data_IF_195537813286
#
_entry.id   IF_195537813286
#
_cell.length_a   1.000
_cell.length_b   1.000
_cell.length_c   1.000
_cell.angle_alpha   90.00
_cell.angle_beta   90.00
_cell.angle_gamma   90.00
#
_symmetry.space_group_name_H-M   'P 1'
#
loop_
_entity.id
_entity.type
_entity.pdbx_description
1 polymer ?
#
# COMPACT_ATOMS: atom_id res chain seq x y z
N UNK A 1 29.50 -53.59 -37.42
CA UNK A 1 28.74 -52.85 -37.75
C UNK A 1 27.47 -52.68 -36.87
N UNK A 2 27.68 -52.36 -35.84
CA UNK A 2 27.46 -50.94 -35.26
C UNK A 2 26.07 -50.58 -35.65
N UNK A 3 24.93 -50.71 -34.66
CA UNK A 3 23.96 -49.54 -34.28
C UNK A 3 23.34 -49.63 -33.08
N UNK A 4 23.76 -48.88 -32.78
CA UNK A 4 23.47 -48.31 -31.56
C UNK A 4 22.30 -47.45 -30.96
N UNK A 5 21.14 -48.81 -30.05
CA UNK A 5 19.97 -47.74 -29.32
C UNK A 5 20.35 -46.88 -28.44
N UNK A 6 20.15 -45.79 -28.93
CA UNK A 6 20.02 -44.62 -28.14
C UNK A 6 18.65 -44.66 -27.25
N UNK A 7 18.86 -44.81 -26.16
CA UNK A 7 18.19 -44.42 -25.06
C UNK A 7 18.51 -42.74 -24.49
N UNK A 8 17.11 -42.16 -25.19
CA UNK A 8 17.26 -40.86 -24.99
C UNK A 8 16.63 -40.82 -23.30
N UNK A 9 18.15 -40.08 -22.24
CA UNK A 9 18.16 -39.60 -21.27
C UNK A 9 17.56 -38.22 -21.31
N UNK A 10 15.33 -38.14 -21.23
CA UNK A 10 14.98 -36.96 -21.17
C UNK A 10 15.69 -36.39 -19.58
N UNK A 11 16.56 -35.87 -19.59
CA UNK A 11 17.04 -34.55 -18.67
C UNK A 11 15.42 -34.19 -18.27
N UNK A 12 15.37 -34.23 -16.76
CA UNK A 12 14.72 -33.73 -16.16
C UNK A 12 15.39 -32.02 -15.81
N UNK A 13 14.67 -30.90 -16.34
CA UNK A 13 14.98 -29.64 -16.14
C UNK A 13 14.30 -29.08 -15.13
N UNK A 14 15.75 -29.22 -13.65
CA UNK A 14 15.43 -28.76 -12.28
C UNK A 14 14.92 -27.50 -12.45
N UNK A 15 13.74 -27.22 -11.98
CA UNK A 15 13.05 -26.39 -11.68
C UNK A 15 13.67 -25.36 -10.98
N UNK A 16 14.31 -23.94 -10.75
CA UNK A 16 15.04 -23.28 -10.19
C UNK A 16 14.36 -23.07 -8.60
N UNK A 17 15.22 -23.73 -7.60
CA UNK A 17 14.60 -23.88 -6.36
C UNK A 17 14.51 -22.36 -5.98
N UNK A 18 12.95 -22.54 -5.01
CA UNK A 18 12.36 -21.36 -4.36
C UNK A 18 13.28 -21.11 -3.44
N UNK A 19 14.01 -20.16 -3.71
CA UNK A 19 15.30 -19.27 -2.44
C UNK A 19 14.00 -18.54 -1.46
N UNK A 20 14.83 -19.72 -0.35
CA UNK A 20 14.61 -19.41 1.11
C UNK A 20 14.30 -18.18 1.22
N UNK A 21 13.29 -18.00 1.67
CA UNK A 21 12.03 -16.77 2.50
C UNK A 21 13.02 -16.42 3.76
N UNK A 22 14.43 -15.94 4.26
CA UNK A 22 15.13 -15.81 5.28
C UNK A 22 14.50 -15.39 6.52
N UNK A 23 13.79 -16.28 7.32
CA UNK A 23 12.69 -16.15 8.24
C UNK A 23 13.23 -15.44 9.21
N UNK A 24 13.13 -13.90 9.56
CA UNK A 24 13.80 -13.01 10.43
C UNK A 24 13.50 -13.73 11.64
N UNK A 25 14.70 -13.73 12.45
CA UNK A 25 14.83 -14.59 14.19
C UNK A 25 13.78 -14.21 14.80
N UNK A 26 13.01 -14.61 15.59
CA UNK A 26 11.70 -13.60 16.52
C UNK A 26 12.68 -12.87 17.41
N UNK A 27 13.54 -12.71 18.14
CA UNK A 27 14.33 -11.72 18.83
C UNK A 27 14.88 -10.61 18.22
N UNK A 28 15.42 -10.59 16.55
CA UNK A 28 15.34 -9.42 15.98
C UNK A 28 13.92 -8.84 15.42
N UNK A 29 13.08 -9.82 15.54
CA UNK A 29 11.97 -9.11 15.16
C UNK A 29 11.46 -7.97 15.88
N UNK A 30 11.42 -9.06 17.08
CA UNK A 30 10.89 -7.73 18.27
C UNK A 30 11.67 -7.03 18.47
N UNK A 31 12.95 -6.98 18.72
CA UNK A 31 14.21 -5.90 18.97
C UNK A 31 13.85 -4.55 18.07
N UNK A 32 13.47 -5.44 16.29
CA UNK A 32 13.34 -3.81 16.05
C UNK A 32 11.86 -3.34 15.69
N UNK A 33 10.69 -4.32 16.24
CA UNK A 33 9.49 -3.48 16.47
C UNK A 33 9.66 -2.78 17.77
N UNK A 34 9.95 -2.92 18.81
CA UNK A 34 10.83 -2.39 19.75
C UNK A 34 10.94 -1.15 19.71
N UNK A 35 12.18 -0.78 18.88
CA UNK A 35 12.99 0.21 18.59
C UNK A 35 12.25 1.23 17.92
N UNK A 36 11.44 1.13 16.52
CA UNK A 36 10.66 1.39 16.00
C UNK A 36 9.37 2.19 16.83
N UNK A 37 8.65 1.58 17.51
CA UNK A 37 7.59 1.75 18.03
C UNK A 37 8.26 2.79 19.27
N UNK A 38 8.83 2.81 19.82
CA UNK A 38 9.53 3.69 21.11
C UNK A 38 9.85 4.88 19.91
N UNK A 39 10.87 4.91 19.48
CA UNK A 39 10.83 5.55 18.65
C UNK A 39 9.98 6.60 17.85
N UNK A 40 8.51 6.40 17.53
CA UNK A 40 7.47 6.78 16.77
C UNK A 40 6.58 7.31 17.75
N UNK A 41 6.81 6.83 18.73
CA UNK A 41 5.96 7.39 20.35
C UNK A 41 6.55 9.18 20.78
N UNK A 42 8.19 8.78 20.57
CA UNK A 42 8.72 10.24 21.14
C UNK A 42 8.69 11.37 19.43
N UNK A 43 9.07 10.54 18.45
CA UNK A 43 9.57 11.62 17.26
C UNK A 43 8.39 11.72 16.03
N UNK A 44 7.32 10.76 16.39
CA UNK A 44 6.48 10.55 15.22
C UNK A 44 5.56 12.07 14.77
N UNK A 45 5.38 12.22 13.94
CA UNK A 45 4.55 13.74 13.35
C UNK A 45 3.04 13.26 13.78
N UNK A 46 2.72 14.70 14.26
CA UNK A 46 0.88 14.61 13.95
C UNK A 46 0.47 15.21 12.95
N UNK A 47 -0.17 14.44 12.42
CA UNK A 47 -0.90 14.55 11.06
C UNK A 47 -2.38 14.56 11.17
N UNK A 48 -3.33 14.98 10.49
CA UNK A 48 -4.37 15.07 10.12
C UNK A 48 -5.27 14.05 10.13
N UNK A 49 -4.33 13.02 8.97
CA UNK A 49 -5.17 11.69 8.87
C UNK A 49 -4.76 10.39 9.48
N UNK A 50 -4.00 11.09 10.58
CA UNK A 50 -3.53 9.67 11.95
C UNK A 50 -4.79 10.01 13.33
N UNK A 51 -5.12 10.96 12.94
CA UNK A 51 -5.90 11.33 14.13
C UNK A 51 -7.39 10.99 13.85
N UNK A 52 -7.74 10.01 12.77
CA UNK A 52 -8.74 9.37 12.33
C UNK A 52 -8.97 8.35 11.77
N UNK A 53 -9.91 6.90 12.18
CA UNK A 53 -10.04 5.53 11.66
C UNK A 53 -10.93 5.66 10.71
N UNK A 54 -11.22 6.38 10.16
CA UNK A 54 -12.50 6.68 9.02
C UNK A 54 -11.68 6.18 8.01
N UNK A 55 -12.55 4.96 6.91
CA UNK A 55 -11.95 4.45 5.90
C UNK A 55 -11.52 5.64 4.85
N UNK A 56 -12.93 6.25 4.85
CA UNK A 56 -12.96 7.65 3.43
C UNK A 56 -11.65 8.16 3.78
N UNK A 57 -11.74 8.93 5.24
CA UNK A 57 -10.11 10.14 5.18
C UNK A 57 -8.81 9.53 4.96
N UNK A 58 -8.54 8.05 5.55
CA UNK A 58 -7.85 7.66 5.10
C UNK A 58 -7.39 7.37 3.57
N UNK A 59 -8.27 6.60 3.04
CA UNK A 59 -8.35 6.41 1.46
C UNK A 59 -7.68 8.09 0.76
N UNK A 60 -8.51 9.12 1.29
CA UNK A 60 -8.23 10.42 0.34
C UNK A 60 -6.61 10.69 0.82
N UNK A 61 -6.28 10.69 2.43
CA UNK A 61 -4.72 10.40 2.40
C UNK A 61 -4.07 10.17 1.63
N UNK A 62 -4.24 8.64 1.36
CA UNK A 62 -3.04 7.82 0.68
C UNK A 62 -3.44 8.25 -1.02
N UNK A 63 -4.55 8.58 -1.13
CA UNK A 63 -4.17 8.96 -2.68
C UNK A 63 -3.38 10.46 -2.94
N UNK A 64 -3.87 10.94 -1.88
CA UNK A 64 -2.96 12.38 -1.93
C UNK A 64 -1.40 12.52 -1.94
N UNK A 65 -1.16 11.47 -0.82
CA UNK A 65 0.25 11.67 -0.57
C UNK A 65 1.26 10.98 -1.97
N UNK A 66 0.49 9.93 -2.58
CA UNK A 66 1.71 9.39 -3.90
C UNK A 66 1.96 10.56 -4.92
N UNK A 67 3.00 10.67 -4.83
CA UNK A 67 3.90 12.01 -4.89
C UNK A 67 3.62 12.94 -4.84
N UNK A 68 3.38 13.12 -3.82
CA UNK A 68 2.81 14.60 -3.27
C UNK A 68 3.59 14.91 -1.85
N UNK A 69 4.37 15.81 -1.46
CA UNK A 69 4.65 15.91 0.08
C UNK A 69 3.79 16.85 0.62
N UNK A 70 4.17 16.09 1.72
CA UNK A 70 3.06 16.17 3.48
C UNK A 70 2.42 18.00 3.09
N UNK A 71 3.21 18.31 3.37
CA UNK A 71 3.27 20.00 4.02
C UNK A 71 2.43 20.55 2.39
N UNK A 72 1.97 19.96 1.47
CA UNK A 72 1.12 20.45 0.66
C UNK A 72 -0.30 20.02 0.82
N UNK A 73 0.08 18.55 1.08
CA UNK A 73 -1.17 17.83 1.30
C UNK A 73 -2.17 18.02 2.64
N UNK A 74 -1.54 19.05 3.41
CA UNK A 74 -2.05 18.61 4.71
C UNK A 74 -3.20 20.18 4.08
N UNK A 75 -2.81 21.09 4.02
CA UNK A 75 -4.03 22.07 3.64
C UNK A 75 -5.55 21.76 2.62
N UNK A 76 -4.57 21.21 1.86
CA UNK A 76 -5.64 20.07 0.41
C UNK A 76 -6.24 19.31 1.03
N UNK A 77 -5.95 18.64 1.87
CA UNK A 77 -7.03 17.48 2.48
C UNK A 77 -7.56 17.94 3.56
N UNK A 78 -8.00 19.22 4.36
CA UNK A 78 -8.72 19.94 5.08
C UNK A 78 -9.76 20.69 3.87
N UNK A 79 -9.43 21.21 2.66
CA UNK A 79 -10.25 21.48 2.15
C UNK A 79 -11.01 20.79 1.28
N UNK A 80 -10.28 19.50 0.72
CA UNK A 80 -11.24 18.86 0.01
C UNK A 80 -11.97 17.63 0.77
N UNK A 81 -11.60 17.70 2.26
CA UNK A 81 -12.72 17.01 3.31
C UNK A 81 -13.90 17.69 3.58
N UNK A 82 -13.25 18.97 3.48
CA UNK A 82 -14.77 20.41 3.85
C UNK A 82 -15.79 20.54 2.67
N UNK A 83 -15.23 20.11 1.47
CA UNK A 83 -16.10 20.24 0.24
C UNK A 83 -16.65 18.74 0.26
N UNK A 84 -16.20 17.47 0.52
CA UNK A 84 -16.72 16.73 0.23
C UNK A 84 -16.29 15.46 1.48
N UNK A 85 -17.30 16.08 2.35
CA UNK A 85 -16.87 14.99 3.40
C UNK A 85 -17.30 13.76 3.39
N UNK A 86 -18.29 12.85 3.00
CA UNK A 86 -18.30 12.08 2.89
C UNK A 86 -18.18 11.37 1.53
N UNK A 87 -17.91 9.85 1.64
CA UNK A 87 -17.90 9.33 0.35
C UNK A 87 -19.13 9.44 -0.42
N UNK A 88 -20.18 9.34 0.09
CA UNK A 88 -21.52 9.99 -0.93
C UNK A 88 -21.34 11.37 -1.90
N UNK A 89 -20.87 11.99 -0.90
CA UNK A 89 -20.39 13.48 -1.63
C UNK A 89 -19.66 13.44 -2.69
N UNK A 90 -18.58 12.62 -2.27
CA UNK A 90 -17.38 12.30 -3.33
C UNK A 90 -18.07 11.66 -4.41
N UNK A 91 -18.98 10.85 -4.87
CA UNK A 91 -19.57 9.62 -5.57
C UNK A 91 -20.43 11.06 -6.34
N UNK A 92 -20.97 11.70 -6.17
CA UNK A 92 -22.38 12.28 -6.36
C UNK A 92 -21.72 13.56 -7.29
N UNK A 93 -20.41 14.15 -7.05
CA UNK A 93 -19.49 15.37 -7.51
C UNK A 93 -19.34 15.14 -8.70
N UNK A 94 -19.13 16.66 -9.72
CA UNK A 94 -19.10 16.47 -10.98
C UNK A 94 -17.65 16.24 -10.94
N UNK A 95 -17.03 15.71 -12.15
CA UNK A 95 -15.32 15.24 -12.14
C UNK A 95 -14.31 16.33 -12.07
N UNK A 96 -15.23 17.17 -12.15
CA UNK A 96 -14.21 18.20 -13.14
C UNK A 96 -13.85 19.47 -11.23
N UNK A 97 -15.50 19.69 -10.98
CA UNK A 97 -15.15 20.37 -9.32
C UNK A 97 -14.31 19.57 -8.30
N UNK A 98 -14.09 18.15 -8.59
CA UNK A 98 -13.38 17.07 -8.09
C UNK A 98 -11.94 17.75 -8.49
N UNK A 99 -11.17 17.49 -9.69
CA UNK A 99 -10.43 18.56 -10.24
C UNK A 99 -9.87 19.29 -9.68
N UNK A 100 -10.90 20.60 -9.88
CA UNK A 100 -10.80 21.85 -9.40
C UNK A 100 -9.71 21.95 -8.11
N UNK A 101 -10.95 21.11 -7.09
CA UNK A 101 -10.59 21.43 -6.35
C UNK A 101 -9.26 20.67 -6.12
N UNK A 102 -8.83 19.47 -6.07
CA UNK A 102 -7.51 18.70 -5.83
C UNK A 102 -6.29 19.51 -6.59
N UNK A 103 -6.32 20.61 -7.04
CA UNK A 103 -5.39 21.54 -7.72
C UNK A 103 -4.83 22.08 -6.67
N UNK A 104 -3.16 22.62 -6.37
CA UNK A 104 -2.42 21.79 -7.46
C UNK A 104 -1.47 20.90 -7.16
N UNK A 105 -1.86 19.71 -6.20
CA UNK A 105 -1.42 18.59 -6.24
C UNK A 105 -1.00 17.72 -7.46
N UNK A 106 -1.65 18.13 -8.36
CA UNK A 106 -0.38 17.48 -9.44
C UNK A 106 -0.80 15.95 -9.93
N UNK A 107 -0.39 15.02 -10.72
CA UNK A 107 -0.75 13.42 -10.84
C UNK A 107 -2.52 13.58 -11.46
N UNK A 108 -3.17 14.53 -12.46
CA UNK A 108 -4.42 14.64 -12.38
C UNK A 108 -5.12 13.67 -12.70
N UNK A 109 -4.65 13.26 -12.61
CA UNK A 109 -5.83 11.11 -12.71
C UNK A 109 -6.12 10.58 -11.29
N UNK A 110 -5.09 11.29 -10.03
CA UNK A 110 -5.76 10.63 -9.09
C UNK A 110 -7.11 11.05 -9.07
N UNK A 111 -7.57 12.47 -8.72
CA UNK A 111 -8.68 12.57 -8.22
C UNK A 111 -9.89 11.80 -9.20
N UNK A 112 -9.62 11.57 -10.20
CA UNK A 112 -10.68 10.46 -11.13
C UNK A 112 -10.36 9.03 -10.45
N UNK A 113 -9.99 8.64 -10.19
CA UNK A 113 -9.38 7.21 -9.38
C UNK A 113 -10.13 7.34 -8.34
N UNK A 114 -9.99 8.61 -7.69
CA UNK A 114 -10.56 8.38 -6.00
C UNK A 114 -12.40 8.48 -6.32
N UNK A 115 -12.10 9.31 -6.79
CA UNK A 115 -13.95 9.28 -7.58
C UNK A 115 -14.36 8.42 -7.97
N UNK A 116 -13.69 7.59 -8.94
CA UNK A 116 -14.03 6.09 -9.42
C UNK A 116 -14.18 4.89 -8.36
N UNK A 117 -13.23 4.75 -7.32
CA UNK A 117 -13.39 4.21 -6.14
C UNK A 117 -14.56 4.64 -5.70
N UNK A 118 -14.87 5.84 -5.08
CA UNK A 118 -16.09 6.37 -4.24
C UNK A 118 -17.20 5.64 -5.18
N UNK A 119 -17.52 5.86 -6.05
CA UNK A 119 -18.64 5.41 -7.19
C UNK A 119 -19.13 3.76 -7.22
N UNK A 120 -17.99 3.07 -7.47
CA UNK A 120 -17.61 1.87 -7.02
C UNK A 120 -18.11 1.31 -5.84
N UNK A 121 -17.46 1.56 -4.85
CA UNK A 121 -17.39 1.63 -3.20
C UNK A 121 -19.79 1.62 -3.10
N UNK A 122 -19.91 3.33 -3.52
CA UNK A 122 -21.54 3.40 -3.07
C UNK A 122 -22.37 1.56 -4.22
N UNK A 123 -21.79 1.39 -5.54
CA UNK A 123 -22.38 0.60 -6.53
C UNK A 123 -22.68 -1.06 -5.47
N UNK A 124 -21.59 -1.27 -5.16
CA UNK A 124 -20.92 -2.53 -4.80
C UNK A 124 -21.15 -2.84 -3.71
N UNK A 125 -20.96 -1.74 -2.57
CA UNK A 125 -20.81 -1.98 -1.03
C UNK A 125 -21.55 -0.66 -0.61
N UNK A 126 -22.67 -0.24 -1.38
CA UNK A 126 -23.57 0.76 -0.28
C UNK A 126 -22.96 2.03 0.10
N UNK A 127 -21.74 2.23 -0.25
CA UNK A 127 -21.25 3.42 0.55
C UNK A 127 -20.15 2.78 1.71
N UNK A 128 -19.84 1.34 2.06
CA UNK A 128 -19.15 1.19 3.11
C UNK A 128 -17.36 0.76 2.48
N UNK A 129 -16.86 1.63 2.53
CA UNK A 129 -15.39 0.84 2.65
C UNK A 129 -15.45 -0.29 3.23
N UNK A 130 -14.96 -1.60 2.22
CA UNK A 130 -14.67 -2.95 2.90
C UNK A 130 -13.56 -2.94 3.73
N UNK A 131 -13.34 -3.96 4.50
CA UNK A 131 -12.23 -4.29 5.32
C UNK A 131 -11.41 -5.47 4.43
N UNK A 132 -11.86 -6.23 4.51
CA UNK A 132 -11.59 -7.49 3.82
C UNK A 132 -10.28 -7.04 2.34
N UNK A 133 -9.13 -7.73 2.30
CA UNK A 133 -8.04 -7.58 1.50
C UNK A 133 -8.79 -7.72 -0.14
N UNK A 134 -9.46 -8.59 -0.41
CA UNK A 134 -10.12 -9.27 -1.63
C UNK A 134 -10.62 -8.27 -2.25
N UNK A 135 -11.79 -7.36 -1.27
CA UNK A 135 -12.19 -6.94 -1.74
C UNK A 135 -11.96 -5.21 -1.99
N UNK A 136 -11.14 -4.99 -1.37
CA UNK A 136 -10.42 -3.31 -1.52
C UNK A 136 -9.62 -3.90 -2.86
N UNK A 137 -9.03 -4.82 -3.02
CA UNK A 137 -7.59 -5.27 -4.49
C UNK A 137 -8.62 -5.41 -5.30
N UNK A 138 -10.23 -5.55 -5.14
CA UNK A 138 -10.82 -5.98 -6.94
C UNK A 138 -11.26 -4.29 -6.48
N UNK A 139 -11.53 -3.09 -6.05
CA UNK A 139 -11.50 -2.05 -6.66
C UNK A 139 -10.71 -1.15 -7.15
N UNK A 140 -10.91 -0.52 -8.97
CA UNK A 140 -9.99 -0.38 -9.71
C UNK A 140 -8.97 0.83 -9.29
N UNK A 141 -7.84 0.81 -9.26
CA UNK A 141 -7.07 2.06 -8.51
C UNK A 141 -6.38 1.60 -6.70
N UNK A 142 -7.07 0.55 -6.34
CA UNK A 142 -6.51 -0.01 -5.08
C UNK A 142 -5.46 -1.11 -5.29
N UNK A 143 -4.54 -0.51 -5.02
CA UNK A 143 -2.84 -1.77 -4.77
C UNK A 143 -2.91 -2.20 -3.66
N UNK A 144 -1.83 -3.51 -3.41
CA UNK A 144 -2.06 -4.11 -2.54
C UNK A 144 -1.41 -2.97 -1.09
N UNK A 145 -0.44 -2.00 -1.23
CA UNK A 145 0.48 -1.15 -0.60
C UNK A 145 -1.12 0.18 0.21
N UNK A 146 -2.17 0.27 -0.93
CA UNK A 146 -3.38 1.08 -0.05
C UNK A 146 -4.11 0.20 0.56
N UNK A 147 -4.73 -1.17 -0.06
CA UNK A 147 -5.09 -2.07 0.69
C UNK A 147 -4.97 -2.22 1.75
N UNK A 148 -3.79 -2.62 2.49
CA UNK A 148 -3.11 -2.72 3.18
C UNK A 148 -2.71 -1.55 4.09
N UNK A 149 -3.09 0.00 4.14
CA UNK A 149 -2.85 1.08 4.34
C UNK A 149 -4.37 1.40 5.11
N UNK A 150 -5.33 0.87 4.22
CA UNK A 150 -6.97 1.25 4.66
C UNK A 150 -7.32 0.00 6.09
N UNK A 151 -6.96 -0.97 5.74
CA UNK A 151 -6.58 -2.15 6.73
C UNK A 151 -5.94 -1.88 7.93
N UNK A 152 -4.92 -1.40 8.24
CA UNK A 152 -4.35 -0.76 9.17
C UNK A 152 -4.41 0.10 9.86
N UNK A 153 -5.12 1.30 8.71
CA UNK A 153 -4.72 2.61 9.79
C UNK A 153 -6.90 2.90 10.38
N UNK A 154 -7.51 1.88 9.26
CA UNK A 154 -8.94 2.12 9.24
C UNK A 154 -9.38 1.12 10.57
N UNK A 155 -9.10 0.42 10.00
CA UNK A 155 -9.56 -1.08 10.95
C UNK A 155 -8.98 -1.94 11.87
N UNK A 156 -7.71 -1.19 12.03
CA UNK A 156 -6.42 -2.39 13.26
C UNK A 156 -5.88 -3.22 12.61
N UNK A 157 -6.38 -3.77 11.43
CA UNK A 157 -5.74 -5.28 11.27
C UNK A 157 -4.11 -5.58 10.68
N UNK A 158 -3.79 -6.27 11.16
CA UNK A 158 -2.36 -6.76 10.78
C UNK A 158 -1.97 -7.04 9.03
N UNK A 159 -1.82 -5.97 8.80
CA UNK A 159 -2.02 -5.39 7.20
C UNK A 159 -0.37 -5.09 6.97
N UNK A 160 -0.03 -5.88 6.07
CA UNK A 160 1.02 -5.20 5.23
C UNK A 160 1.50 -4.02 4.35
N UNK A 161 2.20 -3.21 4.61
CA UNK A 161 2.53 -1.78 4.20
C UNK A 161 4.01 -1.94 3.22
N UNK A 162 3.73 -1.64 2.35
CA UNK A 162 5.54 -1.52 1.25
C UNK A 162 5.61 -0.60 0.33
N UNK A 163 5.55 0.56 0.52
CA UNK A 163 6.09 1.87 -0.36
C UNK A 163 7.68 2.21 -0.78
N UNK A 164 7.96 3.07 -1.04
CA UNK A 164 9.24 3.30 -1.21
C UNK A 164 10.26 3.87 -0.16
N UNK A 165 9.65 3.96 0.98
CA UNK A 165 10.35 4.22 1.85
C UNK A 165 10.66 3.15 3.49
N UNK A 166 9.34 2.29 3.27
CA UNK A 166 9.28 0.89 4.03
C UNK A 166 10.42 0.39 3.54
N UNK A 167 10.63 0.07 1.98
CA UNK A 167 11.51 -0.66 1.09
C UNK A 167 12.92 -0.41 1.45
N UNK A 168 13.09 1.03 1.43
CA UNK A 168 14.36 1.53 1.82
C UNK A 168 14.84 1.36 3.35
N UNK A 169 14.17 1.21 3.92
CA UNK A 169 14.25 1.28 5.61
C UNK A 169 14.55 -0.47 5.70
N UNK A 170 13.69 -1.49 5.67
CA UNK A 170 13.88 -3.29 5.40
C UNK A 170 15.18 -3.41 4.29
N UNK A 171 15.39 -2.69 3.17
CA UNK A 171 16.71 -3.06 2.08
C UNK A 171 17.84 -2.91 2.97
N UNK A 172 17.99 -1.89 4.09
CA UNK A 172 19.17 -1.15 4.52
C UNK A 172 19.22 -2.52 5.80
N UNK A 173 17.78 -2.75 6.66
CA UNK A 173 17.98 -3.34 7.55
C UNK A 173 18.70 -4.88 7.70
N UNK A 174 17.92 -5.57 6.46
CA UNK A 174 17.44 -6.82 6.39
C UNK A 174 18.44 -7.32 5.47
N UNK A 175 18.16 -6.73 4.24
CA UNK A 175 18.82 -7.21 3.29
C UNK A 175 20.46 -7.01 3.16
N UNK A 176 20.72 -5.36 2.97
CA UNK A 176 21.91 -5.15 3.03
C UNK A 176 22.70 -5.12 1.74
N UNK A 177 22.61 -5.90 0.81
CA UNK A 177 23.02 -6.31 -0.87
C UNK A 177 21.95 -5.52 -1.53
N UNK A 178 22.62 -5.19 -3.47
CA UNK A 178 21.87 -5.57 -4.15
C UNK A 178 20.71 -4.36 -4.38
N UNK A 179 19.99 -4.13 -5.41
CA UNK A 179 19.03 -3.14 -5.53
C UNK A 179 17.68 -3.26 -4.98
N UNK A 180 17.35 -2.36 -3.98
CA UNK A 180 15.75 -2.72 -3.30
C UNK A 180 14.99 -2.92 -4.86
N UNK A 181 15.01 -2.77 -5.31
CA UNK A 181 13.57 -2.51 -6.80
C UNK A 181 13.54 -3.98 -7.27
N UNK A 182 14.46 -4.81 -7.33
CA UNK A 182 14.55 -6.12 -8.01
C UNK A 182 14.25 -6.66 -6.91
N UNK A 183 14.30 -6.65 -5.53
CA UNK A 183 13.93 -7.27 -4.39
C UNK A 183 12.95 -7.36 -3.95
N UNK A 184 11.69 -6.80 -4.54
CA UNK A 184 10.31 -6.14 -3.97
C UNK A 184 9.56 -7.93 -3.17
N UNK A 185 9.58 -8.53 -3.83
CA UNK A 185 9.00 -10.01 -3.56
C UNK A 185 9.63 -10.40 -1.82
N UNK A 186 10.89 -10.58 -1.92
CA UNK A 186 11.33 -10.48 -0.28
C UNK A 186 10.80 -9.59 0.51
N UNK A 187 11.00 -8.04 0.17
CA UNK A 187 10.74 -7.05 0.77
C UNK A 187 9.43 -7.05 1.72
N UNK A 188 8.43 -7.55 0.40
CA UNK A 188 7.14 -8.03 0.74
C UNK A 188 6.85 -9.14 1.63
N UNK A 189 7.55 -10.35 1.86
CA UNK A 189 7.34 -10.88 2.83
C UNK A 189 8.16 -10.36 3.99
N UNK A 190 9.25 -9.52 4.48
CA UNK A 190 9.68 -8.69 5.36
C UNK A 190 8.70 -8.06 6.12
N UNK A 191 7.69 -7.36 5.12
CA UNK A 191 6.73 -6.67 5.74
C UNK A 191 5.59 -6.80 6.23
N UNK A 192 5.29 -8.26 5.65
CA UNK A 192 4.50 -9.20 6.23
C UNK A 192 5.00 -10.40 7.55
N UNK A 193 6.15 -10.24 7.62
CA UNK A 193 6.69 -10.94 8.63
C UNK A 193 7.13 -9.96 9.90
N UNK A 194 7.03 -8.45 9.97
CA UNK A 194 7.46 -7.57 11.29
C UNK A 194 6.13 -7.22 11.34
#
# INVERSE_FOLDING_TARGET
>A
MMAKIKKHQNEKKSQPQAKTSQVVPKSKKIQFQKRLLTWYAEFGRDLPWRRTSDPYKILVSEVMLQQTQVDRVIPKFHEFLGKYPTLQDLAVAHPDDIRRTWYPLGYNIRPYRLHGIACETIERYGGAIPSKAEELLSLKGIGRYTAGAIRSFAFNEDAPILDTNVMRVLHRIFIGKGEAKKQKTELWVLSEAL
#
